data_IF_246515396261
#
_entry.id   IF_246515396261
#
_cell.length_a   1.000
_cell.length_b   1.000
_cell.length_c   1.000
_cell.angle_alpha   90.00
_cell.angle_beta   90.00
_cell.angle_gamma   90.00
#
_symmetry.space_group_name_H-M   'P 1'
#
loop_
_entity.id
_entity.type
_entity.pdbx_description
1 polymer ?
#
# COMPACT_ATOMS: atom_id res chain seq x y z
N UNK A 1 18.46 -2.70 0.88
CA UNK A 1 17.46 -3.30 -0.13
C UNK A 1 16.42 -2.79 0.82
N UNK A 2 16.20 -4.33 1.66
CA UNK A 2 14.98 -4.51 2.02
C UNK A 2 14.31 -3.57 3.39
N UNK A 3 15.14 -2.93 3.95
CA UNK A 3 14.52 -2.17 5.02
C UNK A 3 13.88 -1.06 4.31
N UNK A 4 14.59 -1.04 2.92
CA UNK A 4 14.62 0.80 2.09
C UNK A 4 12.80 0.25 1.53
N UNK A 5 12.67 -0.55 0.94
CA UNK A 5 11.65 -0.95 0.04
C UNK A 5 10.23 -1.78 1.20
N UNK A 6 10.60 -1.58 2.24
CA UNK A 6 9.69 -2.34 2.91
C UNK A 6 9.79 -1.28 4.34
N UNK A 7 9.99 -0.38 4.93
CA UNK A 7 9.85 0.63 5.75
C UNK A 7 9.30 1.67 5.74
N UNK A 8 8.05 1.84 5.78
CA UNK A 8 7.60 3.27 5.21
C UNK A 8 8.23 4.48 5.20
N UNK A 9 9.10 4.70 6.22
CA UNK A 9 9.79 6.29 6.52
C UNK A 9 11.12 6.17 5.37
N UNK A 10 11.04 4.99 5.47
CA UNK A 10 12.71 5.01 3.81
C UNK A 10 12.06 5.04 2.24
N UNK A 11 10.34 5.03 2.20
CA UNK A 11 10.02 4.84 1.14
C UNK A 11 10.16 6.04 0.71
N UNK A 12 9.77 6.23 -0.97
CA UNK A 12 10.07 7.93 -1.61
C UNK A 12 8.10 8.22 -1.61
N UNK A 13 8.15 9.66 -1.22
CA UNK A 13 6.62 9.97 -1.11
C UNK A 13 5.31 9.99 -2.21
N UNK A 14 4.97 9.25 -2.18
CA UNK A 14 4.07 8.97 -3.47
C UNK A 14 3.37 10.35 -4.39
N UNK A 15 3.56 11.64 -3.18
CA UNK A 15 3.06 13.08 -3.47
C UNK A 15 3.57 13.74 -4.48
N UNK A 16 5.09 13.79 -3.91
CA UNK A 16 6.21 14.41 -5.11
C UNK A 16 6.90 13.21 -5.79
N UNK A 17 7.27 11.89 -5.37
CA UNK A 17 7.92 11.17 -6.30
C UNK A 17 9.28 11.64 -5.88
N UNK A 18 9.80 11.84 -4.92
CA UNK A 18 11.27 12.54 -5.21
C UNK A 18 11.94 12.44 -3.36
N UNK A 19 11.23 12.57 -2.43
CA UNK A 19 11.44 13.08 -0.74
C UNK A 19 11.09 11.77 -0.49
N UNK A 20 12.06 11.17 0.70
CA UNK A 20 11.90 10.24 1.42
C UNK A 20 10.73 10.38 2.69
N UNK A 21 9.79 9.48 3.00
CA UNK A 21 8.22 9.93 4.12
C UNK A 21 9.16 10.23 5.28
N UNK A 22 9.80 10.13 5.90
CA UNK A 22 10.95 10.79 6.73
C UNK A 22 11.61 11.88 6.90
N UNK A 23 11.60 12.73 5.84
CA UNK A 23 12.35 14.28 5.53
C UNK A 23 10.96 14.36 5.60
N UNK A 24 10.00 14.33 5.00
CA UNK A 24 8.46 14.61 5.00
C UNK A 24 7.99 15.13 6.41
N UNK A 25 7.50 13.94 7.14
CA UNK A 25 7.52 14.04 8.51
C UNK A 25 8.43 15.05 9.48
N UNK A 26 9.84 14.81 9.11
CA UNK A 26 11.01 16.22 9.38
C UNK A 26 10.78 17.25 9.55
N UNK A 27 9.85 17.85 8.51
CA UNK A 27 10.02 18.65 7.71
C UNK A 27 8.78 19.61 8.00
N UNK A 28 7.70 18.65 8.39
CA UNK A 28 6.40 18.58 8.85
C UNK A 28 6.36 19.17 10.37
N UNK A 29 7.19 18.75 11.12
CA UNK A 29 7.37 18.77 12.10
C UNK A 29 8.54 20.18 12.86
N UNK A 30 9.10 20.97 11.48
CA UNK A 30 9.62 22.05 11.82
C UNK A 30 8.40 23.15 11.38
N UNK A 31 7.67 22.78 10.17
CA UNK A 31 7.04 24.00 10.35
C UNK A 31 5.72 24.08 11.61
N UNK A 32 5.38 22.95 11.99
CA UNK A 32 4.49 22.87 13.52
C UNK A 32 5.26 23.14 14.92
N UNK A 33 6.08 23.39 14.54
CA UNK A 33 7.18 23.95 15.65
C UNK A 33 7.46 22.87 16.85
N UNK A 34 7.10 21.50 16.54
CA UNK A 34 6.91 20.85 17.46
C UNK A 34 7.40 19.35 16.75
N UNK A 35 8.35 18.03 17.44
CA UNK A 35 8.83 16.78 17.22
C UNK A 35 7.37 15.90 16.55
N UNK A 36 7.28 15.83 15.41
CA UNK A 36 6.14 15.15 15.09
C UNK A 36 7.04 13.40 14.55
N UNK A 37 6.53 12.31 15.43
CA UNK A 37 6.74 10.99 15.22
C UNK A 37 5.60 9.92 14.49
N UNK A 38 6.36 9.54 13.45
CA UNK A 38 5.31 8.52 13.37
C UNK A 38 5.27 6.79 14.42
N UNK A 39 4.30 7.05 14.60
CA UNK A 39 4.46 6.18 15.68
C UNK A 39 3.53 4.54 15.37
N UNK A 40 2.89 4.57 14.57
CA UNK A 40 2.49 3.54 14.11
C UNK A 40 1.80 3.61 12.48
N UNK A 41 1.51 2.12 11.73
CA UNK A 41 -0.12 2.84 10.81
C UNK A 41 0.01 1.30 10.32
N UNK A 42 -1.70 1.91 9.93
CA UNK A 42 -2.22 0.44 9.89
C UNK A 42 -3.25 0.51 7.99
N UNK A 43 -2.75 -0.43 7.34
CA UNK A 43 -2.70 -0.37 6.05
C UNK A 43 -4.04 -1.84 5.99
N UNK A 44 -5.43 -1.40 5.36
CA UNK A 44 -6.29 -2.36 4.99
C UNK A 44 -6.47 -2.37 3.95
N UNK A 45 -6.64 -3.47 3.06
CA UNK A 45 -6.67 -3.75 1.49
C UNK A 45 -7.89 -4.84 1.74
N UNK A 46 -9.21 -4.31 0.47
CA UNK A 46 -9.96 -5.58 0.70
C UNK A 46 -9.67 -6.71 0.06
N UNK A 47 -9.84 -7.53 0.53
CA UNK A 47 -9.15 -8.96 0.17
C UNK A 47 -7.93 -9.25 0.59
N UNK A 48 -7.46 -8.50 1.32
CA UNK A 48 -6.28 -9.07 2.06
C UNK A 48 -6.19 -10.70 2.31
N UNK A 49 -5.13 -11.03 1.88
CA UNK A 49 -5.39 -12.85 2.73
C UNK A 49 -6.78 -13.72 2.21
N UNK A 50 -7.20 -13.39 1.37
CA UNK A 50 -8.39 -13.81 0.58
C UNK A 50 -8.05 -14.70 -0.74
N UNK A 51 -8.02 -15.43 -0.91
CA UNK A 51 -7.48 -16.01 -2.39
C UNK A 51 -8.50 -15.78 -3.36
N UNK A 52 -8.40 -15.26 -4.76
CA UNK A 52 -8.77 -14.84 -5.74
C UNK A 52 -9.53 -16.07 -6.15
N UNK A 53 -10.60 -16.36 -6.35
CA UNK A 53 -11.51 -17.54 -6.91
C UNK A 53 -11.38 -17.19 -8.38
N UNK A 54 -10.79 -17.75 -9.08
CA UNK A 54 -10.25 -17.48 -10.76
C UNK A 54 -11.61 -18.09 -11.42
N UNK A 55 -12.23 -17.52 -11.44
CA UNK A 55 -14.14 -18.39 -12.44
C UNK A 55 -13.74 -17.95 -14.07
N UNK A 56 -13.57 -19.03 -14.78
CA UNK A 56 -13.31 -18.97 -15.90
C UNK A 56 -14.97 -18.90 -16.48
N UNK A 57 -15.48 -17.64 -16.54
CA UNK A 57 -17.04 -17.27 -17.31
C UNK A 57 -17.12 -18.38 -18.40
N UNK A 58 -15.88 -18.44 -19.17
CA UNK A 58 -16.21 -19.08 -20.89
C UNK A 58 -16.44 -20.52 -20.74
N UNK A 59 -15.61 -21.23 -19.36
CA UNK A 59 -16.07 -22.84 -19.37
C UNK A 59 -17.58 -23.04 -18.42
N UNK A 60 -17.76 -22.15 -17.59
CA UNK A 60 -19.20 -22.14 -16.91
C UNK A 60 -20.38 -22.13 -17.93
N UNK A 61 -20.03 -21.12 -18.91
CA UNK A 61 -21.44 -20.57 -20.39
C UNK A 61 -21.05 -22.34 -21.04
N UNK A 62 -20.13 -22.73 -21.25
CA UNK A 62 -20.02 -23.71 -22.09
C UNK A 62 -20.57 -25.23 -21.35
N UNK A 63 -20.99 -25.47 -20.47
CA UNK A 63 -21.04 -26.08 -19.24
C UNK A 63 -22.64 -26.19 -19.15
N UNK A 64 -23.03 -24.99 -19.31
CA UNK A 64 -24.38 -24.58 -18.96
C UNK A 64 -25.74 -24.47 -20.55
N UNK A 65 -24.50 -24.32 -21.56
CA UNK A 65 -25.64 -24.73 -22.99
C UNK A 65 -25.28 -26.25 -23.72
N UNK A 66 -24.05 -27.08 -23.05
CA UNK A 66 -23.93 -28.48 -23.42
C UNK A 66 -25.07 -29.40 -22.78
N UNK A 67 -25.96 -29.00 -21.95
CA UNK A 67 -26.73 -30.07 -21.37
C UNK A 67 -27.94 -29.97 -22.14
#
# INVERSE_FOLDING_TARGET
>A
KFAKENALLSQVFVMDNKTPVQQVVDQAGKEAGTKIVLKDYVRFQLGEGIEKEESDFAAEVAAAVGG
#
